data_IF_910704019167
#
_entry.id   IF_910704019167
#
_cell.length_a   1.000
_cell.length_b   1.000
_cell.length_c   1.000
_cell.angle_alpha   90.00
_cell.angle_beta   90.00
_cell.angle_gamma   90.00
#
_symmetry.space_group_name_H-M   'P 1'
#
loop_
_entity.id
_entity.type
_entity.pdbx_description
1 polymer ?
#
# COMPACT_ATOMS: atom_id res chain seq x y z
N UNK A 1 26.73 51.34 -33.96
CA UNK A 1 27.58 50.45 -34.36
C UNK A 1 26.77 48.82 -33.62
N UNK A 2 26.50 48.28 -34.68
CA UNK A 2 25.65 47.01 -34.92
C UNK A 2 26.62 45.89 -35.19
N UNK A 3 26.33 45.17 -33.44
CA UNK A 3 27.19 44.27 -33.72
C UNK A 3 26.18 42.94 -34.24
N UNK A 4 26.69 42.28 -34.79
CA UNK A 4 26.42 40.77 -35.59
C UNK A 4 26.31 39.96 -34.03
N UNK A 5 25.46 39.31 -33.88
CA UNK A 5 25.44 38.28 -33.23
C UNK A 5 25.22 37.36 -33.67
N UNK A 6 25.94 36.18 -34.08
CA UNK A 6 25.51 34.79 -34.97
C UNK A 6 24.06 34.21 -34.53
N UNK A 7 23.43 33.44 -35.31
CA UNK A 7 22.37 32.72 -35.58
C UNK A 7 22.69 31.23 -34.69
N UNK A 8 23.42 31.25 -34.26
CA UNK A 8 24.05 30.29 -33.17
C UNK A 8 23.67 30.58 -31.91
N UNK A 9 24.25 31.94 -31.35
CA UNK A 9 24.05 32.38 -30.15
C UNK A 9 22.37 32.48 -29.57
N UNK A 10 21.51 32.85 -30.52
CA UNK A 10 19.79 32.90 -30.42
C UNK A 10 19.91 31.77 -30.14
N UNK A 11 19.68 30.71 -31.04
CA UNK A 11 19.53 28.93 -30.94
C UNK A 11 19.90 28.64 -29.40
N UNK A 12 20.83 29.15 -29.39
CA UNK A 12 21.04 28.77 -27.85
C UNK A 12 20.76 29.09 -26.48
N UNK A 13 20.27 30.79 -26.72
CA UNK A 13 19.59 31.15 -25.40
C UNK A 13 18.48 31.31 -25.55
N UNK A 14 17.49 30.58 -26.86
CA UNK A 14 16.25 29.95 -26.91
C UNK A 14 15.78 28.85 -25.90
N UNK A 15 16.93 27.50 -26.06
CA UNK A 15 17.05 26.44 -25.64
C UNK A 15 17.27 25.94 -24.29
N UNK A 16 18.16 27.02 -23.75
CA UNK A 16 18.83 27.19 -22.37
C UNK A 16 18.18 28.28 -21.71
N UNK A 17 17.24 28.84 -21.63
CA UNK A 17 16.07 30.03 -21.04
C UNK A 17 15.71 28.91 -19.55
N UNK A 18 16.25 29.01 -18.89
CA UNK A 18 15.17 28.86 -17.41
C UNK A 18 15.29 30.02 -16.64
N UNK A 19 13.30 30.41 -16.88
CA UNK A 19 12.85 31.39 -16.33
C UNK A 19 12.43 30.56 -15.09
N UNK A 20 12.99 31.18 -13.82
CA UNK A 20 12.53 30.65 -12.80
C UNK A 20 11.33 31.67 -12.36
N UNK A 21 10.53 31.39 -11.79
CA UNK A 21 9.64 32.61 -11.51
C UNK A 21 10.25 33.47 -10.57
N UNK A 22 10.28 35.29 -10.53
CA UNK A 22 10.50 35.86 -9.33
C UNK A 22 9.28 35.45 -8.29
N UNK A 23 9.64 35.04 -6.76
CA UNK A 23 9.20 34.73 -5.59
C UNK A 23 9.22 35.83 -4.64
N UNK A 24 8.14 36.44 -4.02
CA UNK A 24 7.72 37.20 -3.06
C UNK A 24 8.36 36.46 -1.64
N UNK A 25 8.77 37.39 -0.71
CA UNK A 25 8.95 36.86 0.53
C UNK A 25 8.59 37.47 1.23
N UNK A 26 7.13 37.37 1.93
CA UNK A 26 6.25 37.73 2.76
C UNK A 26 7.12 37.51 3.75
N UNK A 27 7.25 38.51 4.82
CA UNK A 27 7.88 38.23 6.55
C UNK A 27 6.55 38.71 7.24
N UNK A 28 5.48 37.41 7.52
CA UNK A 28 4.73 38.02 8.59
C UNK A 28 4.55 36.75 9.06
N UNK A 29 4.97 36.90 10.61
CA UNK A 29 4.57 35.57 11.59
C UNK A 29 3.31 35.14 11.17
N UNK A 30 2.09 35.45 11.38
CA UNK A 30 0.11 35.13 11.13
C UNK A 30 0.28 34.33 9.59
N UNK A 31 0.90 34.87 8.56
CA UNK A 31 0.97 33.94 6.92
C UNK A 31 2.21 33.21 7.53
N UNK A 32 2.77 32.79 7.94
CA UNK A 32 4.13 31.97 8.01
C UNK A 32 3.50 30.77 8.40
N UNK A 33 2.81 31.01 10.06
CA UNK A 33 2.06 29.55 10.98
C UNK A 33 0.99 29.10 10.22
N UNK A 34 -0.02 29.93 9.35
CA UNK A 34 -0.41 29.64 8.41
C UNK A 34 -0.37 28.22 7.62
N UNK A 35 0.72 28.71 6.58
CA UNK A 35 1.37 28.07 5.86
C UNK A 35 2.31 26.90 6.45
N UNK A 36 3.02 26.61 7.47
CA UNK A 36 3.39 25.32 8.18
C UNK A 36 2.55 25.41 8.81
N UNK A 37 1.44 25.30 9.51
CA UNK A 37 0.22 24.53 10.18
C UNK A 37 -0.17 23.57 9.04
N UNK A 38 -0.35 23.81 8.00
CA UNK A 38 -0.96 23.47 6.41
C UNK A 38 -0.12 22.46 6.27
N UNK A 39 1.12 22.94 5.81
CA UNK A 39 2.16 21.78 5.45
C UNK A 39 2.54 20.57 6.33
N UNK A 40 2.30 20.84 7.58
CA UNK A 40 2.53 19.88 9.12
C UNK A 40 0.93 18.89 8.67
N UNK A 41 0.54 19.52 8.34
CA UNK A 41 -1.38 18.85 8.57
C UNK A 41 -1.02 18.01 7.27
N UNK A 42 -0.57 18.38 5.85
CA UNK A 42 -0.67 17.41 5.18
C UNK A 42 0.48 16.46 5.05
N UNK A 43 1.26 16.73 5.33
CA UNK A 43 2.71 15.88 5.98
C UNK A 43 2.33 14.81 7.13
N UNK A 44 1.21 15.13 8.00
CA UNK A 44 0.60 14.41 9.06
C UNK A 44 -0.21 12.69 8.69
N UNK A 45 -1.31 13.83 7.77
CA UNK A 45 -2.23 12.89 6.91
C UNK A 45 -1.49 11.81 6.27
N UNK A 46 -0.20 12.21 5.55
CA UNK A 46 0.48 11.13 4.62
C UNK A 46 0.99 10.29 5.46
N UNK A 47 1.64 10.69 6.43
CA UNK A 47 2.09 10.04 7.30
C UNK A 47 1.47 8.77 8.35
N UNK A 48 0.41 9.28 8.47
CA UNK A 48 -0.45 8.73 9.84
C UNK A 48 -1.34 7.56 8.77
N UNK A 49 -1.97 8.10 7.84
CA UNK A 49 -3.12 7.48 6.87
C UNK A 49 -2.63 6.68 6.07
N UNK A 50 -1.77 7.03 5.15
CA UNK A 50 -1.51 6.53 4.11
C UNK A 50 -0.35 5.57 4.49
N UNK A 51 0.63 5.87 5.45
CA UNK A 51 2.18 4.91 5.49
C UNK A 51 1.72 4.03 6.72
N UNK A 52 1.12 4.43 7.76
CA UNK A 52 1.06 3.33 8.92
C UNK A 52 -0.47 2.78 8.85
N UNK A 53 -1.68 3.72 8.77
CA UNK A 53 -2.93 2.58 8.41
C UNK A 53 -3.04 1.53 7.00
N UNK A 54 -2.77 2.15 6.22
CA UNK A 54 -2.50 1.41 4.61
C UNK A 54 -1.27 0.43 4.49
N UNK A 55 -0.48 0.73 5.56
CA UNK A 55 1.06 0.09 5.38
C UNK A 55 1.57 0.23 3.84
N UNK A 56 0.77 1.64 3.30
CA UNK A 56 1.44 1.32 1.74
C UNK A 56 2.97 1.71 1.35
N UNK A 57 3.93 1.65 2.22
CA UNK A 57 5.00 1.15 2.26
C UNK A 57 5.34 -0.22 1.94
N UNK A 58 4.71 -1.26 2.08
CA UNK A 58 4.49 -2.18 1.85
C UNK A 58 4.03 -2.78 0.56
N UNK A 59 4.44 -3.93 -0.39
CA UNK A 59 3.75 -4.30 -1.17
C UNK A 59 3.04 -5.79 -0.17
N UNK A 60 1.90 -6.03 -0.59
CA UNK A 60 1.15 -7.06 -0.07
C UNK A 60 0.58 -7.86 -1.19
N UNK A 61 0.98 -9.01 -1.15
CA UNK A 61 1.21 -9.71 -2.27
C UNK A 61 -0.42 -10.77 -1.57
N UNK A 62 -1.11 -11.15 -2.17
CA UNK A 62 -2.35 -11.71 -2.02
C UNK A 62 -2.23 -13.20 -2.00
N UNK A 63 -2.26 -14.05 -0.65
CA UNK A 63 -1.93 -15.77 -0.32
C UNK A 63 -3.14 -16.17 -1.48
N UNK A 64 -2.70 -16.83 -2.27
CA UNK A 64 -3.55 -17.84 -2.83
C UNK A 64 -3.20 -19.58 -2.07
N UNK A 65 -4.11 -19.95 -0.91
CA UNK A 65 -4.07 -21.34 -0.24
C UNK A 65 -4.96 -22.04 -0.41
N UNK A 66 -4.84 -23.45 -0.98
CA UNK A 66 -5.22 -24.53 -1.13
C UNK A 66 -5.49 -25.38 -0.12
N UNK A 67 -6.35 -26.33 0.93
CA UNK A 67 -6.13 -26.96 1.62
C UNK A 67 -6.96 -28.22 1.48
N UNK A 68 -6.39 -29.59 1.50
CA UNK A 68 -6.97 -30.45 1.06
C UNK A 68 -6.71 -31.05 2.37
N UNK A 69 -8.07 -31.48 3.22
CA UNK A 69 -7.70 -32.43 4.54
C UNK A 69 -7.88 -33.92 4.37
N UNK A 70 -6.85 -34.81 4.45
CA UNK A 70 -7.49 -36.30 4.77
C UNK A 70 -7.31 -36.82 6.31
N UNK A 71 -8.69 -37.25 6.54
CA UNK A 71 -8.56 -38.36 8.21
C UNK A 71 -8.52 -39.54 7.45
N UNK A 72 -7.46 -39.92 8.53
CA UNK A 72 -7.30 -41.62 8.66
C UNK A 72 -8.10 -42.02 10.52
N UNK A 73 -8.81 -42.49 10.88
CA UNK A 73 -8.64 -43.16 12.15
C UNK A 73 -10.39 -44.36 11.81
N UNK A 74 -9.45 -45.53 12.73
CA UNK A 74 -11.13 -46.23 13.72
C UNK A 74 -11.30 -45.74 15.12
N UNK A 75 -12.87 -45.76 14.84
CA UNK A 75 -13.20 -45.51 16.34
C UNK A 75 -14.03 -46.73 16.59
N UNK A 76 -13.79 -47.35 18.28
CA UNK A 76 -14.37 -48.74 18.68
C UNK A 76 -15.53 -48.25 19.64
N UNK A 77 -16.68 -47.97 19.36
CA UNK A 77 -17.74 -47.86 20.38
C UNK A 77 -18.82 -49.30 20.91
N UNK A 78 -19.03 -48.83 22.05
CA UNK A 78 -19.84 -50.40 22.51
C UNK A 78 -20.76 -49.77 23.57
N UNK A 79 -21.93 -49.66 23.09
CA UNK A 79 -22.95 -48.93 23.38
C UNK A 79 -24.42 -50.09 23.60
N UNK A 80 -25.43 -49.47 24.42
CA UNK A 80 -26.10 -50.89 25.08
C UNK A 80 -27.04 -51.14 24.36
N UNK A 81 -27.68 -50.31 23.37
CA UNK A 81 -28.40 -50.12 21.98
C UNK A 81 -27.84 -50.79 21.14
N UNK A 82 -26.88 -50.77 20.08
CA UNK A 82 -26.40 -51.12 19.31
C UNK A 82 -25.09 -51.90 18.95
N UNK A 83 -24.53 -52.21 20.74
CA UNK A 83 -23.47 -53.28 20.55
C UNK A 83 -21.98 -52.59 20.09
N UNK A 84 -20.99 -53.87 19.68
CA UNK A 84 -19.78 -53.40 19.50
C UNK A 84 -20.07 -52.68 17.86
N UNK A 85 -19.34 -51.60 17.46
CA UNK A 85 -19.65 -51.09 16.06
C UNK A 85 -18.35 -50.25 15.98
N UNK A 86 -17.47 -50.59 14.66
CA UNK A 86 -16.45 -50.01 14.45
C UNK A 86 -17.06 -48.58 13.51
N UNK A 87 -16.61 -47.57 13.61
CA UNK A 87 -16.28 -46.25 13.13
C UNK A 87 -15.16 -45.97 11.86
N UNK A 88 -15.91 -46.13 10.63
CA UNK A 88 -14.07 -45.62 9.69
C UNK A 88 -14.79 -44.57 9.31
N UNK A 89 -13.66 -43.27 8.73
CA UNK A 89 -13.36 -41.83 8.31
C UNK A 89 -15.13 -41.71 7.50
N UNK A 90 -15.42 -42.65 6.69
CA UNK A 90 -16.84 -42.39 6.00
C UNK A 90 -17.89 -42.31 6.65
N UNK A 91 -18.08 -42.88 7.81
CA UNK A 91 -19.33 -42.53 9.01
C UNK A 91 -18.99 -41.20 9.59
N UNK A 92 -18.12 -40.63 10.08
CA UNK A 92 -18.17 -39.51 10.91
C UNK A 92 -16.96 -38.57 10.45
N UNK A 93 -17.01 -38.47 9.58
CA UNK A 93 -16.65 -37.27 8.40
C UNK A 93 -17.61 -36.43 7.24
N UNK A 94 -18.66 -36.04 7.77
CA UNK A 94 -19.25 -35.42 6.66
C UNK A 94 -19.11 -33.50 6.62
N UNK A 95 -19.28 -33.01 5.29
CA UNK A 95 -19.50 -33.71 4.19
C UNK A 95 -18.01 -34.57 3.79
N UNK A 96 -17.54 -35.41 3.12
CA UNK A 96 -16.47 -35.94 2.54
C UNK A 96 -15.90 -34.87 1.32
N UNK A 97 -15.17 -34.36 1.38
CA UNK A 97 -14.51 -33.78 1.13
C UNK A 97 -13.27 -34.10 0.28
#
# INVERSE_FOLDING_TARGET
>A
MMKERGCCASICQCFFEYSTPKILVIRSFKVGTVNRITQALVIAYVIGYVCVVNKGYQETDAVLSSVTTKVKGIALTNTSDLGLQIWDVADYVIPPQ
#
